data_IF_421052041194
#
_entry.id   IF_421052041194
#
_cell.length_a   1.000
_cell.length_b   1.000
_cell.length_c   1.000
_cell.angle_alpha   90.00
_cell.angle_beta   90.00
_cell.angle_gamma   90.00
#
_symmetry.space_group_name_H-M   'P 1'
#
loop_
_entity.id
_entity.type
_entity.pdbx_description
1 polymer ?
#
# COMPACT_ATOMS: atom_id res chain seq x y z
N UNK A 1 -3.13 4.37 -8.64
CA UNK A 1 -2.20 4.32 -10.15
C UNK A 1 -2.95 5.45 -11.11
N UNK A 2 -3.94 6.74 -10.13
CA UNK A 2 -3.90 7.77 -11.49
C UNK A 2 -2.73 8.65 -11.10
N UNK A 3 -2.08 9.07 -12.07
CA UNK A 3 -0.90 10.23 -11.98
C UNK A 3 -1.43 11.33 -12.80
N UNK A 4 -0.83 12.69 -12.59
CA UNK A 4 -0.87 13.94 -13.90
C UNK A 4 0.54 13.32 -14.53
N UNK A 5 0.13 14.23 -16.25
CA UNK A 5 1.73 14.05 -16.68
C UNK A 5 2.87 14.64 -15.86
N UNK A 6 2.72 16.11 -15.45
CA UNK A 6 3.53 16.73 -14.73
C UNK A 6 3.90 15.85 -13.27
N UNK A 7 3.12 15.44 -12.68
CA UNK A 7 3.55 14.33 -11.51
C UNK A 7 4.51 13.11 -12.33
N UNK A 8 3.58 12.09 -13.60
CA UNK A 8 4.97 11.42 -13.92
C UNK A 8 6.10 12.12 -14.48
N UNK A 9 6.35 13.03 -14.96
CA UNK A 9 7.58 13.79 -15.43
C UNK A 9 8.28 14.44 -13.85
N UNK A 10 7.54 14.84 -13.07
CA UNK A 10 8.37 15.00 -11.60
C UNK A 10 9.41 13.46 -11.47
N UNK A 11 8.33 12.65 -11.07
CA UNK A 11 9.07 10.75 -10.64
C UNK A 11 10.34 10.48 -11.63
N UNK A 12 10.20 10.69 -12.99
CA UNK A 12 11.10 10.80 -13.65
C UNK A 12 12.31 11.57 -13.27
N UNK A 13 12.35 12.82 -13.31
CA UNK A 13 13.09 13.89 -12.54
C UNK A 13 14.16 13.70 -11.82
N UNK A 14 13.59 13.38 -10.69
CA UNK A 14 13.80 12.70 -9.47
C UNK A 14 14.53 11.96 -9.69
N UNK A 15 14.08 10.42 -10.21
CA UNK A 15 14.54 9.14 -10.18
C UNK A 15 15.80 9.53 -11.32
N UNK A 16 16.47 10.43 -12.46
CA UNK A 16 17.28 10.81 -12.54
C UNK A 16 18.18 10.86 -12.05
N UNK A 17 18.04 12.85 -11.16
CA UNK A 17 18.67 13.11 -9.82
C UNK A 17 19.63 12.47 -9.29
N UNK A 18 18.74 11.40 -8.61
CA UNK A 18 19.22 10.71 -7.74
C UNK A 18 20.13 8.85 -8.17
N UNK A 19 20.08 9.27 -9.42
CA UNK A 19 20.42 7.88 -10.20
C UNK A 19 19.42 6.78 -9.83
N UNK A 20 18.14 6.61 -9.86
CA UNK A 20 17.73 5.27 -9.22
C UNK A 20 16.80 4.93 -10.14
N UNK A 21 17.30 3.03 -9.65
CA UNK A 21 16.37 2.04 -10.43
C UNK A 21 14.91 2.35 -10.53
N UNK A 22 14.44 2.30 -11.16
CA UNK A 22 12.89 2.46 -11.51
C UNK A 22 11.83 0.93 -12.15
N UNK A 23 11.35 1.14 -11.27
CA UNK A 23 10.19 0.05 -11.99
C UNK A 23 8.43 -0.04 -11.87
N UNK A 24 8.14 -0.39 -12.94
CA UNK A 24 6.62 0.00 -12.81
C UNK A 24 6.58 -1.08 -11.94
N UNK A 25 5.18 -1.51 -10.47
CA UNK A 25 4.50 -2.59 -10.01
C UNK A 25 3.07 -3.17 -10.42
N UNK A 26 2.82 -4.46 -10.59
CA UNK A 26 1.61 -5.02 -10.33
C UNK A 26 0.46 -4.23 -9.63
N UNK A 27 0.78 -3.52 -8.35
CA UNK A 27 -0.03 -2.34 -7.75
C UNK A 27 -0.07 -0.93 -8.32
N UNK A 28 0.22 -0.73 -9.80
CA UNK A 28 0.25 0.24 -10.27
C UNK A 28 0.79 2.20 -9.18
N UNK A 29 2.47 1.28 -9.08
CA UNK A 29 2.98 1.94 -8.22
C UNK A 29 4.27 2.42 -9.05
N UNK A 30 5.23 3.60 -8.98
CA UNK A 30 6.53 3.65 -9.54
C UNK A 30 7.13 3.08 -8.27
N UNK A 31 8.02 1.87 -8.31
CA UNK A 31 9.18 1.75 -7.16
C UNK A 31 10.55 2.82 -7.70
N UNK A 32 11.33 3.51 -6.86
CA UNK A 32 12.33 3.96 -6.87
C UNK A 32 13.75 3.07 -5.88
N UNK A 33 14.87 2.55 -6.40
CA UNK A 33 15.55 1.93 -5.47
C UNK A 33 16.94 2.73 -5.57
N UNK A 34 17.66 2.25 -4.89
CA UNK A 34 19.17 2.91 -4.86
C UNK A 34 19.29 4.57 -3.80
N UNK A 35 18.23 5.02 -3.64
CA UNK A 35 18.50 6.09 -2.69
C UNK A 35 19.07 5.72 -1.29
N UNK A 36 20.56 6.58 -0.80
CA UNK A 36 20.93 6.46 0.36
C UNK A 36 20.16 7.08 1.06
N UNK A 37 20.47 6.42 2.46
CA UNK A 37 19.76 7.09 3.69
C UNK A 37 19.68 8.64 3.87
N UNK A 38 20.58 9.51 3.75
CA UNK A 38 20.89 10.62 3.40
C UNK A 38 20.69 11.49 2.55
N UNK A 39 19.50 10.84 1.52
CA UNK A 39 19.06 11.09 0.28
C UNK A 39 17.81 11.41 0.74
N UNK A 40 17.36 10.82 1.70
CA UNK A 40 15.89 10.69 1.91
C UNK A 40 14.78 11.85 2.10
N UNK A 41 15.41 12.48 3.07
CA UNK A 41 14.81 13.77 3.25
C UNK A 41 14.25 15.01 1.91
N UNK A 42 15.60 14.75 0.83
CA UNK A 42 15.62 15.77 -0.01
C UNK A 42 14.86 14.99 -1.27
N UNK A 43 15.15 13.86 -1.29
CA UNK A 43 13.96 12.95 -2.26
C UNK A 43 12.19 13.22 -1.70
N UNK A 44 11.83 13.35 -0.89
CA UNK A 44 10.58 13.39 -0.18
C UNK A 44 10.06 15.08 -0.19
N UNK A 45 11.15 15.67 0.08
CA UNK A 45 10.85 17.22 -0.33
C UNK A 45 10.71 17.53 -1.94
N UNK A 46 11.14 16.85 -2.53
CA UNK A 46 10.85 17.28 -3.82
C UNK A 46 9.77 16.62 -4.29
N UNK A 47 9.04 15.08 -4.25
CA UNK A 47 8.38 14.82 -3.97
C UNK A 47 6.64 14.74 -3.49
N UNK A 48 6.95 15.61 -2.63
CA UNK A 48 6.02 16.36 -1.58
C UNK A 48 5.71 17.81 -2.52
N UNK A 49 6.56 18.34 -2.89
CA UNK A 49 6.20 19.72 -3.69
C UNK A 49 5.44 19.28 -5.23
N UNK A 50 6.07 17.56 -5.25
CA UNK A 50 5.14 17.53 -6.92
C UNK A 50 4.07 17.09 -5.99
N UNK A 51 3.60 17.06 -5.55
CA UNK A 51 1.86 16.74 -5.10
C UNK A 51 1.94 15.18 -4.69
N UNK A 52 2.90 14.64 -4.21
CA UNK A 52 2.58 13.05 -4.05
C UNK A 52 2.78 12.73 -2.38
N UNK A 53 2.25 11.71 -1.85
CA UNK A 53 2.39 11.45 -0.31
C UNK A 53 2.60 10.24 -0.38
N UNK A 54 3.78 9.74 0.94
CA UNK A 54 3.89 8.56 1.32
C UNK A 54 2.88 7.62 1.52
N UNK A 55 3.53 6.20 0.82
CA UNK A 55 3.01 5.08 0.67
C UNK A 55 3.40 4.06 1.73
N UNK A 56 3.20 3.03 2.19
CA UNK A 56 4.32 2.20 2.95
C UNK A 56 4.64 0.87 2.44
N UNK A 57 5.33 0.80 1.76
CA UNK A 57 6.10 0.59 0.77
C UNK A 57 6.66 -1.30 1.70
N UNK A 58 6.94 -1.02 2.97
CA UNK A 58 7.45 -2.43 3.54
C UNK A 58 6.35 -2.90 5.17
N UNK A 59 5.95 -1.66 5.18
CA UNK A 59 5.13 -1.80 7.08
C UNK A 59 3.56 -3.05 6.55
N UNK A 60 3.16 -2.97 7.62
CA UNK A 60 1.92 -3.94 7.94
C UNK A 60 1.07 -3.46 8.00
N UNK A 61 0.82 -2.93 6.91
CA UNK A 61 -0.21 -1.47 6.44
C UNK A 61 -0.92 -1.92 5.07
N UNK A 62 -2.05 -1.19 5.05
CA UNK A 62 -2.44 -0.80 3.42
C UNK A 62 -1.15 -0.84 2.56
N UNK A 63 -0.82 -1.24 1.24
CA UNK A 63 0.03 -1.12 0.48
C UNK A 63 -0.79 -0.45 -0.68
N UNK A 64 -1.56 -1.22 -1.61
CA UNK A 64 -1.74 -0.14 -2.80
C UNK A 64 -3.72 -0.83 -3.00
N UNK A 65 -4.19 0.07 -3.41
CA UNK A 65 -5.71 0.29 -4.06
C UNK A 65 -5.53 0.28 -5.31
N UNK A 66 -5.27 -0.77 -6.10
CA UNK A 66 -5.28 -1.01 -7.49
C UNK A 66 -6.73 -0.81 -7.93
N UNK A 67 -6.92 -0.07 -9.39
CA UNK A 67 -8.14 0.05 -10.14
C UNK A 67 -8.20 0.28 -11.34
N UNK A 68 -9.05 -0.56 -12.10
CA UNK A 68 -9.21 0.17 -13.71
C UNK A 68 -9.46 1.37 -14.09
N UNK A 69 -10.06 1.43 -15.18
CA UNK A 69 -9.60 3.20 -15.60
C UNK A 69 -11.41 3.22 -15.42
N UNK A 70 -12.47 2.44 -15.23
CA UNK A 70 -13.66 2.93 -14.48
C UNK A 70 -14.55 3.20 -15.80
N UNK A 71 -15.96 3.60 -15.51
CA UNK A 71 -16.88 4.13 -16.49
C UNK A 71 -16.48 5.71 -16.89
N UNK A 72 -15.48 5.85 -16.78
CA UNK A 72 -14.65 7.31 -16.63
C UNK A 72 -13.96 6.85 -18.25
N UNK A 73 -13.59 5.97 -18.61
CA UNK A 73 -12.87 5.91 -19.92
C UNK A 73 -13.09 4.55 -20.69
N UNK A 74 -13.65 3.43 -19.55
CA UNK A 74 -13.83 2.32 -20.42
C UNK A 74 -15.25 2.13 -20.85
N UNK A 75 -14.98 1.98 -22.32
CA UNK A 75 -17.13 1.22 -22.83
C UNK A 75 -17.49 0.56 -22.02
N UNK A 76 -16.84 -0.15 -21.02
CA UNK A 76 -17.99 -1.19 -20.35
C UNK A 76 -17.84 -0.95 -18.60
N UNK A 77 -17.24 0.24 -18.39
CA UNK A 77 -17.44 0.53 -17.00
C UNK A 77 -18.79 0.83 -16.51
N UNK A 78 -19.50 0.08 -15.45
CA UNK A 78 -20.55 -0.19 -14.91
C UNK A 78 -20.16 1.36 -13.90
N UNK A 79 -18.98 1.90 -13.06
CA UNK A 79 -19.10 2.67 -12.79
C UNK A 79 -17.61 3.11 -12.10
N UNK A 80 -17.70 4.12 -11.15
CA UNK A 80 -16.14 5.03 -11.37
C UNK A 80 -14.92 4.37 -10.07
N UNK A 81 -14.84 3.15 -10.91
CA UNK A 81 -13.55 2.63 -9.76
C UNK A 81 -12.47 3.27 -9.18
N UNK A 82 -12.57 4.20 -10.49
CA UNK A 82 -11.11 5.37 -10.00
C UNK A 82 -11.21 6.08 -8.72
N UNK A 83 -12.18 7.34 -9.10
CA UNK A 83 -12.47 7.64 -7.64
C UNK A 83 -12.80 6.61 -6.60
N UNK A 84 -13.69 5.91 -6.64
CA UNK A 84 -14.00 4.81 -5.29
C UNK A 84 -12.47 4.32 -4.82
N UNK A 85 -11.40 3.85 -5.67
CA UNK A 85 -10.12 3.42 -5.46
C UNK A 85 -9.14 4.69 -4.84
N UNK A 86 -9.32 6.05 -4.95
CA UNK A 86 -8.58 6.87 -4.34
C UNK A 86 -9.44 7.33 -2.71
N UNK A 87 -10.66 7.23 -2.93
CA UNK A 87 -11.04 7.35 -1.90
C UNK A 87 -11.36 6.09 -0.49
N UNK A 88 -10.66 4.99 -1.22
CA UNK A 88 -10.79 3.53 -0.26
C UNK A 88 -9.01 4.03 0.08
N UNK A 89 -7.98 4.41 -0.94
CA UNK A 89 -6.22 4.58 -0.49
C UNK A 89 -6.20 5.73 0.80
N UNK A 90 -7.51 6.88 0.66
CA UNK A 90 -7.02 7.80 1.59
C UNK A 90 -7.94 7.60 2.61
N UNK A 91 -8.96 6.22 2.80
CA UNK A 91 -9.17 5.91 4.03
C UNK A 91 -8.23 5.34 4.80
N UNK A 92 -7.68 4.31 3.53
CA UNK A 92 -7.68 2.92 4.90
C UNK A 92 -5.37 3.71 4.48
N UNK A 93 -4.82 4.42 4.22
CA UNK A 93 -3.57 4.68 3.99
C UNK A 93 -2.85 4.66 5.26
N UNK A 94 -3.67 5.47 6.67
CA UNK A 94 -3.23 5.26 8.31
C UNK A 94 -3.01 3.71 8.57
N UNK A 95 -3.78 2.67 8.01
CA UNK A 95 -4.07 1.49 9.00
C UNK A 95 -2.97 0.83 8.93
N UNK A 96 -2.54 0.21 10.42
CA UNK A 96 -1.88 -0.55 11.25
C UNK A 96 -2.61 -2.21 10.86
N UNK A 97 -1.95 -3.37 10.90
CA UNK A 97 -2.68 -4.51 10.81
C UNK A 97 -1.94 -5.51 10.85
N UNK A 98 -2.01 -6.46 11.38
CA UNK A 98 -1.08 -7.64 11.47
C UNK A 98 -0.71 -8.40 10.34
N UNK A 99 -1.03 -8.16 9.60
CA UNK A 99 -0.29 -8.14 8.07
C UNK A 99 -0.21 -7.40 6.68
N UNK A 100 0.33 -7.09 5.79
CA UNK A 100 0.26 -6.20 4.62
C UNK A 100 -1.53 -6.02 4.07
N UNK A 101 -1.93 -5.46 3.77
CA UNK A 101 -3.19 -5.09 3.02
C UNK A 101 -3.03 -5.09 1.46
N UNK A 102 -3.89 -5.29 0.84
CA UNK A 102 -4.03 -4.88 -0.73
C UNK A 102 -5.71 -4.99 -1.01
N UNK A 103 -5.75 -3.78 -1.79
CA UNK A 103 -7.14 -3.51 -1.95
C UNK A 103 -7.68 -3.57 -3.58
N UNK A 104 -8.36 -3.62 -3.86
CA UNK A 104 -8.71 -3.49 -5.73
C UNK A 104 -9.95 -3.03 -5.99
N UNK A 105 -10.47 -2.24 -6.68
CA UNK A 105 -11.81 -2.07 -7.36
C UNK A 105 -11.81 -2.13 -9.03
N UNK A 106 -12.87 -2.82 -9.04
CA UNK A 106 -12.93 -2.87 -10.37
C UNK A 106 -14.12 -2.53 -11.35
N UNK A 107 -14.05 -1.78 -12.26
CA UNK A 107 -15.92 -0.82 -12.51
C UNK A 107 -16.73 -1.77 -13.14
N UNK A 108 -16.52 -3.49 -13.36
CA UNK A 108 -17.59 -4.39 -13.83
C UNK A 108 -16.43 -5.22 -13.43
N UNK A 109 -17.48 -6.01 -13.82
CA UNK A 109 -17.32 -7.53 -13.66
C UNK A 109 -15.90 -8.36 -14.59
N UNK A 110 -15.38 -7.87 -15.26
CA UNK A 110 -14.21 -8.23 -16.37
C UNK A 110 -13.03 -8.17 -15.29
N UNK A 111 -12.98 -7.43 -14.15
CA UNK A 111 -11.93 -7.49 -13.21
C UNK A 111 -11.11 -7.17 -13.76
N UNK A 112 -10.45 -6.33 -14.55
CA UNK A 112 -9.17 -5.56 -14.88
C UNK A 112 -8.00 -5.13 -13.44
N UNK A 113 -8.97 -5.06 -12.85
CA UNK A 113 -7.92 -4.56 -11.12
C UNK A 113 -7.78 -5.65 -10.38
N UNK A 114 -7.70 -7.29 -10.77
CA UNK A 114 -7.75 -8.24 -10.22
C UNK A 114 -8.41 -8.11 -8.19
N UNK A 115 -9.41 -7.45 -8.38
CA UNK A 115 -10.41 -7.22 -6.66
C UNK A 115 -10.40 -8.89 -6.10
N UNK A 116 -10.57 -9.91 -6.99
CA UNK A 116 -11.01 -10.92 -6.05
C UNK A 116 -9.31 -11.71 -5.77
N UNK A 117 -8.40 -11.05 -6.34
CA UNK A 117 -7.30 -11.39 -5.79
C UNK A 117 -6.80 -10.61 -4.77
N UNK A 118 -7.38 -9.41 -3.92
CA UNK A 118 -7.04 -8.67 -2.64
C UNK A 118 -7.43 -9.50 -1.33
N UNK A 119 -6.92 -8.89 -0.32
CA UNK A 119 -7.53 -8.75 1.03
C UNK A 119 -8.85 -8.49 0.66
N UNK A 120 -9.47 -7.39 0.13
CA UNK A 120 -10.56 -6.48 0.01
C UNK A 120 -10.73 -6.33 -1.73
N UNK A 121 -11.73 -6.70 -2.04
CA UNK A 121 -11.96 -6.23 -4.06
C UNK A 121 -13.20 -5.65 -3.73
N UNK A 122 -13.70 -4.82 -4.58
CA UNK A 122 -14.56 -4.17 -4.84
C UNK A 122 -15.35 -4.17 -6.29
N UNK A 123 -16.18 -5.05 -6.57
CA UNK A 123 -16.90 -5.21 -8.05
C UNK A 123 -18.11 -4.10 -8.34
N UNK A 124 -17.81 -3.59 -9.25
CA UNK A 124 -19.35 -2.67 -9.94
C UNK A 124 -20.06 -3.97 -10.36
N UNK A 125 -21.44 -3.44 -10.18
CA UNK A 125 -22.43 -4.01 -10.86
C UNK A 125 -23.53 -3.05 -11.10
N UNK A 126 -24.32 -3.62 -12.27
CA UNK A 126 -25.63 -2.14 -12.43
C UNK A 126 -26.46 -2.12 -11.16
N UNK A 127 -26.49 -2.83 -10.11
CA UNK A 127 -27.36 -2.95 -8.79
C UNK A 127 -25.99 -2.07 -7.69
N UNK A 128 -25.05 -1.49 -7.49
CA UNK A 128 -24.22 -1.26 -6.96
C UNK A 128 -22.95 -2.01 -6.96
N UNK A 129 -22.54 -2.46 -5.78
CA UNK A 129 -20.84 -2.76 -5.42
C UNK A 129 -21.04 -4.13 -4.84
N UNK A 130 -20.32 -5.14 -5.37
CA UNK A 130 -20.34 -6.39 -4.84
C UNK A 130 -18.79 -6.51 -4.09
N UNK A 131 -18.73 -6.80 -2.53
CA UNK A 131 -17.66 -6.81 -1.83
C UNK A 131 -16.90 -8.11 -1.30
N UNK A 132 -16.10 -8.25 -1.88
CA UNK A 132 -15.58 -9.53 -1.46
C UNK A 132 -14.04 -9.63 -0.51
N UNK A 133 -13.91 -10.54 0.36
CA UNK A 133 -12.77 -10.39 1.21
C UNK A 133 -12.19 -11.86 1.22
N UNK A 134 -10.76 -11.32 1.80
CA UNK A 134 -10.24 -12.84 2.20
C UNK A 134 -9.83 -13.28 0.97
N UNK A 135 -9.36 -12.40 0.22
CA UNK A 135 -8.03 -12.93 -1.29
C UNK A 135 -6.01 -12.90 -0.98
N UNK A 136 -5.68 -13.53 -1.72
CA UNK A 136 -4.37 -12.95 -0.89
C UNK A 136 -3.73 -13.44 -3.12
N UNK A 137 -2.16 -12.83 -3.06
CA UNK A 137 -1.58 -13.15 -3.88
C UNK A 137 -0.55 -13.94 -2.76
N UNK A 138 0.11 -14.67 -3.56
CA UNK A 138 1.73 -15.28 -2.77
C UNK A 138 2.06 -16.26 -3.05
N UNK A 139 2.68 -17.06 -1.91
CA UNK A 139 3.35 -18.28 -2.10
C UNK A 139 1.74 -19.88 -2.37
N UNK A 140 0.98 -19.15 -1.94
CA UNK A 140 -0.70 -20.00 -1.71
C UNK A 140 -1.81 -18.77 -2.17
N UNK A 141 -1.75 -18.61 -3.76
CA UNK A 141 -3.09 -17.97 -4.09
C UNK A 141 -4.40 -18.56 -3.80
N UNK A 142 -5.05 -17.55 -3.39
CA UNK A 142 -6.48 -17.81 -3.20
C UNK A 142 -7.50 -16.73 -3.32
N UNK A 143 -8.51 -17.10 -3.72
CA UNK A 143 -9.37 -15.89 -4.70
C UNK A 143 -10.79 -15.61 -3.37
N UNK A 144 -10.84 -14.23 -2.96
CA UNK A 144 -11.49 -13.89 -2.61
C UNK A 144 -13.01 -13.71 -2.18
N UNK A 145 -13.62 -14.42 -1.19
CA UNK A 145 -15.19 -14.63 -1.14
C UNK A 145 -16.19 -13.30 -0.74
N UNK A 146 -17.75 -13.58 -1.71
CA UNK A 146 -18.25 -12.65 -1.49
C UNK A 146 -18.88 -12.19 -0.30
N UNK A 147 -18.40 -11.11 0.39
CA UNK A 147 -18.86 -10.83 1.74
C UNK A 147 -20.58 -10.45 1.64
N UNK A 148 -20.67 -9.28 0.19
CA UNK A 148 -21.95 -8.44 0.41
C UNK A 148 -21.76 -8.28 -0.91
N UNK A 149 -23.37 -7.90 -1.59
CA UNK A 149 -23.62 -8.01 -3.04
C UNK A 149 -24.42 -6.31 -3.05
N UNK A 150 -24.68 -5.93 -4.18
CA UNK A 150 -25.63 -4.74 -4.21
C UNK A 150 -25.78 -3.68 -3.19
N UNK A 151 -24.28 -3.29 -2.72
CA UNK A 151 -24.59 -2.01 -1.76
C UNK A 151 -24.40 -0.69 -2.46
N UNK A 152 -24.87 -0.19 -2.12
CA UNK A 152 -24.50 1.49 -1.70
C UNK A 152 -23.13 1.67 -1.58
N UNK A 153 -22.19 3.01 -1.65
CA UNK A 153 -21.26 2.91 -1.37
C UNK A 153 -20.61 3.01 -0.16
N UNK A 154 -21.82 4.20 0.55
CA UNK A 154 -21.53 4.31 2.31
C UNK A 154 -21.92 3.03 3.08
N UNK A 155 -22.72 2.17 2.63
CA UNK A 155 -22.95 0.86 3.14
C UNK A 155 -21.57 -0.39 3.26
N UNK A 156 -20.84 0.16 1.99
CA UNK A 156 -19.31 -0.84 1.48
C UNK A 156 -18.48 -0.34 1.93
N UNK A 157 -18.19 1.39 2.48
CA UNK A 157 -17.20 1.39 3.35
C UNK A 157 -17.26 1.29 5.00
N UNK A 158 -18.57 1.36 5.57
CA UNK A 158 -18.62 0.82 6.97
C UNK A 158 -18.06 -0.77 7.05
N UNK A 159 -18.91 -1.30 6.39
CA UNK A 159 -18.60 -3.52 5.91
C UNK A 159 -17.45 -3.31 5.89
N UNK A 160 -16.05 -2.39 4.86
CA UNK A 160 -14.73 -2.56 4.98
C UNK A 160 -14.34 -2.21 6.47
N UNK A 161 -14.92 -1.10 7.07
CA UNK A 161 -14.27 -0.43 8.33
C UNK A 161 -14.43 -1.63 9.16
N UNK A 162 -15.55 -2.12 9.04
CA UNK A 162 -16.08 -2.98 9.80
C UNK A 162 -15.06 -4.42 9.83
N UNK A 163 -14.63 -4.98 8.57
CA UNK A 163 -13.96 -6.12 8.31
C UNK A 163 -12.77 -5.82 8.76
N UNK A 164 -11.71 -4.35 8.61
CA UNK A 164 -10.48 -4.12 8.86
C UNK A 164 -10.18 -4.30 10.44
N UNK A 165 -11.37 -3.59 10.79
CA UNK A 165 -11.22 -3.21 12.74
C UNK A 165 -11.22 -4.92 13.13
N UNK A 166 -12.66 -5.53 12.68
CA UNK A 166 -12.59 -7.05 13.32
C UNK A 166 -11.61 -7.68 12.66
N UNK A 167 -10.69 -7.85 11.79
CA UNK A 167 -9.46 -8.38 11.68
C UNK A 167 -8.34 -8.10 12.32
N UNK A 168 -8.29 -6.93 12.34
CA UNK A 168 -6.91 -6.19 13.35
C UNK A 168 -7.07 -6.55 15.22
N UNK A 169 -8.33 -6.49 15.37
CA UNK A 169 -8.63 -6.95 16.39
C UNK A 169 -8.40 -8.57 16.65
N UNK A 170 -8.84 -9.42 15.88
CA UNK A 170 -8.52 -10.83 16.10
C UNK A 170 -7.76 -11.87 15.56
N UNK A 171 -7.15 -11.16 14.64
CA UNK A 171 -5.98 -12.15 13.74
C UNK A 171 -4.53 -12.19 14.50
N UNK A 172 -4.26 -13.28 14.53
CA UNK A 172 -2.63 -13.40 14.98
C UNK A 172 -1.52 -12.44 14.57
N UNK A 173 -0.66 -12.10 15.21
CA UNK A 173 0.17 -11.32 14.50
C UNK A 173 1.31 -12.50 13.66
N UNK A 174 1.25 -11.59 12.20
CA UNK A 174 1.81 -11.76 10.88
C UNK A 174 0.75 -12.57 10.19
N UNK A 175 0.05 -12.77 10.63
CA UNK A 175 -1.76 -13.58 9.60
C UNK A 175 -2.17 -12.75 8.95
N UNK A 176 -2.05 -13.63 7.74
CA UNK A 176 -3.08 -12.97 6.25
C UNK A 176 -4.41 -13.35 6.79
N UNK A 177 -5.36 -12.00 6.18
CA UNK A 177 -6.55 -12.64 6.31
C UNK A 177 -7.03 -13.83 5.74
N UNK A 178 -6.97 -14.21 3.98
CA UNK A 178 -7.04 -14.96 3.92
C UNK A 178 -6.71 -16.62 5.08
N UNK A 179 -5.38 -16.60 5.75
CA UNK A 179 -5.16 -17.49 6.93
C UNK A 179 -6.05 -17.45 7.60
N UNK A 180 -6.75 -16.02 8.18
CA UNK A 180 -7.14 -15.99 9.39
C UNK A 180 -8.52 -16.53 9.23
N UNK A 181 -9.31 -16.07 8.11
CA UNK A 181 -10.73 -16.62 7.40
C UNK A 181 -10.53 -18.26 7.43
N UNK A 182 -9.61 -18.94 7.19
CA UNK A 182 -9.54 -20.07 6.75
C UNK A 182 -9.46 -20.81 8.39
N UNK A 183 -8.95 -20.24 9.33
CA UNK A 183 -8.94 -20.42 10.83
C UNK A 183 -10.02 -20.70 11.53
N UNK A 184 -11.09 -20.06 10.73
CA UNK A 184 -12.37 -18.92 11.69
C UNK A 184 -13.36 -20.20 11.83
N UNK A 185 -13.54 -20.56 13.02
CA UNK A 185 -14.67 -21.58 13.28
C UNK A 185 -16.22 -20.51 12.57
N UNK A 186 -17.19 -21.33 12.01
CA UNK A 186 -17.76 -20.61 10.67
C UNK A 186 -17.69 -20.17 9.97
N UNK A 187 -16.29 -19.73 9.19
CA UNK A 187 -15.69 -19.15 8.13
C UNK A 187 -16.38 -18.22 7.54
N UNK A 188 -16.87 -17.97 6.46
CA UNK A 188 -17.45 -16.61 5.44
C UNK A 188 -18.52 -16.24 6.54
N UNK A 189 -19.70 -17.46 6.92
CA UNK A 189 -20.76 -17.27 7.22
C UNK A 189 -20.75 -16.58 8.71
N UNK A 190 -19.76 -16.95 9.29
CA UNK A 190 -19.42 -16.37 10.69
C UNK A 190 -19.33 -14.80 10.34
N UNK A 191 -18.48 -14.72 9.51
CA UNK A 191 -17.96 -13.06 9.11
C UNK A 191 -18.80 -12.56 8.45
N UNK A 192 -20.21 -12.90 7.93
CA UNK A 192 -20.90 -12.29 7.61
C UNK A 192 -22.05 -11.71 8.32
N UNK A 193 -22.50 -13.00 9.60
CA UNK A 193 -23.24 -12.67 10.77
C UNK A 193 -22.36 -11.41 11.85
N UNK A 194 -21.16 -11.56 11.49
CA UNK A 194 -20.85 -10.22 12.57
C UNK A 194 -20.15 -8.98 11.64
N UNK A 195 -20.41 -8.66 10.27
CA UNK A 195 -20.03 -7.99 9.70
C UNK A 195 -21.17 -7.25 9.50
N UNK A 196 -22.32 -8.00 8.90
CA UNK A 196 -23.45 -7.35 8.08
C UNK A 196 -24.04 -7.50 8.59
N UNK A 197 -24.65 -8.72 9.56
CA UNK A 197 -26.12 -8.58 10.57
C UNK A 197 -25.98 -8.33 11.89
N UNK A 198 -24.40 -7.38 12.16
CA UNK A 198 -23.96 -7.18 13.82
C UNK A 198 -24.41 -8.03 14.66
N UNK A 199 -24.35 -9.68 14.59
CA UNK A 199 -24.82 -10.47 15.92
C UNK A 199 -23.47 -10.06 16.78
N UNK A 200 -22.97 -9.53 16.93
CA UNK A 200 -22.40 -9.21 18.16
C UNK A 200 -22.37 -7.81 19.03
N UNK A 201 -22.85 -6.80 18.17
CA UNK A 201 -23.09 -5.54 18.45
C UNK A 201 -21.85 -4.39 18.92
N UNK A 202 -21.05 -5.49 17.71
CA UNK A 202 -19.57 -4.54 17.80
C UNK A 202 -19.60 -3.59 16.46
N UNK A 203 -20.55 -3.51 15.56
CA UNK A 203 -20.82 -2.50 14.42
C UNK A 203 -20.19 -0.86 14.94
N UNK A 204 -20.91 0.01 15.44
CA UNK A 204 -20.29 1.55 16.01
C UNK A 204 -19.01 1.37 16.83
N UNK A 205 -18.68 0.38 17.45
CA UNK A 205 -17.38 0.24 18.11
C UNK A 205 -16.23 0.27 17.00
N UNK A 206 -16.40 -0.57 15.79
CA UNK A 206 -15.57 -0.94 14.66
C UNK A 206 -15.65 0.55 13.97
N UNK A 207 -16.28 0.76 13.61
CA UNK A 207 -16.76 2.05 12.59
C UNK A 207 -16.19 3.07 13.67
N UNK A 208 -16.44 3.70 15.18
CA UNK A 208 -15.67 4.45 15.61
C UNK A 208 -14.40 4.69 15.84
N UNK A 209 -13.70 3.21 15.61
CA UNK A 209 -12.18 3.01 16.04
C UNK A 209 -11.35 3.35 14.68
N UNK A 210 -12.12 2.93 13.40
CA UNK A 210 -11.88 2.91 12.22
C UNK A 210 -11.79 4.73 11.84
N UNK A 211 -13.35 5.55 11.80
CA UNK A 211 -12.93 6.81 11.95
C UNK A 211 -11.90 7.53 12.82
N UNK A 212 -11.35 6.96 14.54
CA UNK A 212 -10.60 8.08 14.86
C UNK A 212 -9.00 7.55 14.08
N UNK A 213 -8.69 6.30 13.91
CA UNK A 213 -7.95 6.44 12.29
C UNK A 213 -7.73 6.81 11.88
N UNK A 214 -8.66 6.94 10.48
CA UNK A 214 -8.89 8.29 9.38
C UNK A 214 -8.43 9.27 9.81
N UNK A 215 -9.37 10.25 11.45
CA UNK A 215 -9.14 11.79 11.72
C UNK A 215 -7.24 11.79 12.05
N UNK A 216 -6.97 10.57 12.34
CA UNK A 216 -5.59 11.23 13.59
C UNK A 216 -4.16 10.44 12.53
N UNK A 217 -4.60 10.43 10.67
CA UNK A 217 -3.77 10.15 10.15
C UNK A 217 -2.79 11.03 9.85
N UNK A 218 -1.32 11.06 9.98
CA UNK A 218 -0.44 11.73 8.93
C UNK A 218 0.84 11.29 8.34
N UNK A 219 1.08 11.98 7.56
CA UNK A 219 2.33 11.31 6.09
C UNK A 219 3.24 11.75 7.42
N UNK A 220 4.25 10.29 7.51
CA UNK A 220 5.16 10.46 8.14
C UNK A 220 6.80 10.63 7.19
N UNK A 221 6.88 10.84 6.33
CA UNK A 221 7.99 11.53 5.76
C UNK A 221 7.28 13.09 5.76
N UNK A 222 6.60 13.39 5.27
CA UNK A 222 6.50 14.83 5.52
C UNK A 222 6.84 15.28 7.11
N UNK A 223 6.03 14.37 7.95
CA UNK A 223 6.67 15.28 9.12
C UNK A 223 8.48 15.04 9.59
N UNK A 224 8.78 13.80 8.51
CA UNK A 224 10.58 13.86 8.81
C UNK A 224 11.23 14.77 7.96
N UNK A 225 10.55 15.32 6.92
CA UNK A 225 11.16 16.50 6.45
C UNK A 225 10.86 18.16 6.87
N UNK A 226 9.69 17.66 7.91
CA UNK A 226 9.70 19.39 8.35
C UNK A 226 10.09 19.24 9.78
N UNK A 227 10.47 18.29 10.39
CA UNK A 227 10.47 18.06 11.80
C UNK A 227 12.14 18.07 11.59
N UNK A 228 12.92 19.22 12.25
CA UNK A 228 14.55 19.25 12.28
C UNK A 228 15.26 17.92 13.04
N UNK A 229 14.36 17.53 14.34
CA UNK A 229 15.04 16.69 15.20
C UNK A 229 14.64 15.18 14.16
N UNK A 230 13.94 14.79 13.37
CA UNK A 230 13.22 13.66 13.06
C UNK A 230 14.20 13.59 11.71
N UNK A 231 14.49 14.53 11.27
CA UNK A 231 15.02 15.05 9.71
C UNK A 231 17.00 14.64 9.75
N UNK A 232 17.29 15.19 11.26
CA UNK A 232 18.89 14.24 11.53
C UNK A 232 19.16 12.90 11.57
N UNK A 233 17.62 12.29 11.85
CA UNK A 233 18.38 10.69 11.97
C UNK A 233 18.06 10.37 10.58
N UNK A 234 17.94 10.66 9.52
CA UNK A 234 18.46 10.52 7.90
C UNK A 234 20.17 10.89 7.92
N UNK A 235 20.96 10.44 8.36
CA UNK A 235 22.57 10.81 7.97
C UNK A 235 23.32 9.17 8.23
N UNK A 236 23.84 8.90 7.13
CA UNK A 236 25.18 7.92 7.16
C UNK A 236 25.92 7.88 8.23
N UNK A 237 26.28 8.97 8.11
CA UNK A 237 27.34 9.24 9.66
C UNK A 237 26.96 10.38 10.30
N UNK A 238 27.09 10.02 11.78
CA UNK A 238 26.81 10.97 12.55
C UNK A 238 27.83 12.04 13.06
N UNK A 239 28.87 11.83 12.22
CA UNK A 239 30.25 12.87 12.39
C UNK A 239 30.77 12.89 11.03
N UNK A 240 30.06 12.90 10.08
CA UNK A 240 30.36 13.31 9.09
C UNK A 240 29.91 14.74 8.54
N UNK A 241 30.77 15.40 7.41
CA UNK A 241 30.27 16.67 6.74
C UNK A 241 29.06 16.30 5.60
N UNK A 242 28.43 17.31 5.28
CA UNK A 242 27.25 16.85 4.31
C UNK A 242 27.81 16.20 3.11
N UNK A 243 29.01 16.49 2.36
CA UNK A 243 29.78 16.03 1.63
C UNK A 243 30.27 14.74 1.66
N UNK A 244 30.30 14.45 2.62
CA UNK A 244 31.19 13.09 3.59
C UNK A 244 29.98 11.81 3.79
N UNK A 245 28.78 12.11 3.30
CA UNK A 245 27.20 11.20 3.72
C UNK A 245 26.77 9.96 3.23
N UNK A 246 27.75 10.25 1.81
CA UNK A 246 27.66 9.17 0.67
C UNK A 246 28.31 7.78 1.43
N UNK A 247 27.74 6.79 1.52
CA UNK A 247 28.44 5.32 2.46
C UNK A 247 29.39 4.90 0.69
N UNK A 248 30.64 4.74 1.03
CA UNK A 248 31.48 4.43 -0.02
C UNK A 248 31.20 2.81 -0.11
N UNK A 249 30.98 1.78 0.81
CA UNK A 249 30.38 0.31 0.38
C UNK A 249 29.39 -0.20 -0.07
N UNK A 250 28.75 1.50 -0.36
CA UNK A 250 27.28 0.74 -0.91
C UNK A 250 27.77 0.59 -2.60
N UNK A 251 28.01 -0.28 -3.26
CA UNK A 251 28.64 -0.03 -4.62
C UNK A 251 27.34 -0.60 -6.04
N UNK A 252 27.49 0.16 -6.82
CA UNK A 252 26.55 0.38 -7.63
C UNK A 252 27.34 -0.37 -9.53
N UNK A 253 26.91 -1.26 -10.28
CA UNK A 253 26.87 -1.48 -11.59
C UNK A 253 25.64 -1.33 -12.32
N UNK A 254 25.97 -0.81 -13.87
CA UNK A 254 24.74 -0.97 -14.71
C UNK A 254 24.00 -2.15 -15.07
N UNK A 255 23.42 -2.46 -15.32
CA UNK A 255 22.52 -3.08 -16.32
C UNK A 255 21.15 -3.25 -16.86
N UNK A 256 21.21 -3.43 -17.63
CA UNK A 256 19.76 -3.08 -18.96
C UNK A 256 19.28 -1.57 -18.29
N UNK A 257 20.32 -0.62 -18.41
CA UNK A 257 20.84 1.08 -18.62
C UNK A 257 20.20 1.30 -17.33
N UNK A 258 20.34 0.85 -16.64
CA UNK A 258 19.80 1.29 -14.90
C UNK A 258 20.74 0.38 -14.03
N UNK A 259 20.97 1.02 -12.75
CA UNK A 259 21.79 0.74 -11.72
C UNK A 259 21.32 -0.98 -11.05
N UNK A 260 22.17 -0.83 -10.44
CA UNK A 260 21.97 -2.50 -9.26
C UNK A 260 23.00 -2.39 -8.79
N UNK A 261 22.79 -2.86 -7.18
CA UNK A 261 23.85 -3.25 -6.48
C UNK A 261 24.50 -4.10 -6.92
N UNK A 262 26.15 -4.32 -6.35
CA UNK A 262 26.81 -5.50 -6.81
C UNK A 262 26.60 -6.40 -6.61
N UNK A 263 26.73 -7.37 -7.01
CA UNK A 263 26.82 -8.91 -5.97
C UNK A 263 28.30 -9.29 -5.37
N UNK A 264 28.09 -10.52 -4.79
CA UNK A 264 29.22 -10.70 -3.55
C UNK A 264 30.54 -11.30 -4.28
N UNK A 265 30.37 -11.66 -5.81
CA UNK A 265 31.78 -11.46 -6.56
C UNK A 265 32.54 -10.34 -7.05
N UNK A 266 31.33 -9.51 -7.07
CA UNK A 266 31.69 -7.88 -8.00
C UNK A 266 32.55 -7.24 -6.90
N UNK A 267 31.71 -7.49 -5.51
CA UNK A 267 32.33 -6.35 -4.34
C UNK A 267 33.73 -6.78 -4.27
N UNK A 268 34.61 -5.10 -3.73
CA UNK A 268 35.44 -5.91 -3.14
C UNK A 268 36.39 -6.27 -2.00
N UNK A 269 37.17 -7.28 -1.88
CA UNK A 269 37.32 -7.66 -0.77
C UNK A 269 37.68 -7.34 0.44
N UNK A 270 38.23 -6.13 0.35
CA UNK A 270 38.41 -5.33 2.22
C UNK A 270 37.58 -5.03 2.55
N UNK A 271 36.55 -5.67 2.78
CA UNK A 271 35.35 -5.33 3.66
C UNK A 271 35.32 -6.34 4.42
N UNK A 272 34.75 -5.46 5.73
CA UNK A 272 35.12 -6.61 7.06
C UNK A 272 33.63 -7.15 7.20
N UNK A 273 33.26 -8.24 6.80
CA UNK A 273 32.58 -8.92 7.19
C UNK A 273 31.18 -8.84 7.92
N UNK A 274 30.33 -9.03 7.63
CA UNK A 274 28.78 -8.45 7.80
C UNK A 274 28.59 -9.75 8.75
N UNK A 275 28.90 -9.81 10.34
CA UNK A 275 28.18 -10.50 10.90
C UNK A 275 26.96 -10.31 11.27
N UNK A 276 25.98 -11.41 10.02
CA UNK A 276 24.35 -11.41 10.37
C UNK A 276 23.87 -11.43 11.97
N UNK A 277 22.79 -10.57 12.14
CA UNK A 277 22.61 -10.62 13.60
C UNK A 277 21.06 -11.31 13.59
#
# INVERSE_FOLDING_TARGET
>A
GEVTPDGLIAVGQIAKKYNLYTKITGGQRVDLFGAQIHQLPFIWEELNAAGFESGHAYGKSLRTVKSCVGSTWCRYGVDDSVGLAIELENRYKGLRSPHKLKMAVSGCTRECAEAQGKDVGVIATEKGWNLYVCGNGGMKPRHAELLASDLDTETLIRYIDRFFMFYIQTADRLQRTSVWRDNMEGGLDYLKSVIVNDSLGLAEELERRMSHVVGTYQDEWRTAVEDPEIRKRFQTYINASADQQADPHIQFTNVRDQIRPLNDAERSEDRIPMVEA
#
